data_IF_916522941906
#
_entry.id   IF_916522941906
#
_cell.length_a   1.000
_cell.length_b   1.000
_cell.length_c   1.000
_cell.angle_alpha   90.00
_cell.angle_beta   90.00
_cell.angle_gamma   90.00
#
_symmetry.space_group_name_H-M   'P 1'
#
loop_
_entity.id
_entity.type
_entity.pdbx_description
1 polymer ?
#
# COMPACT_ATOMS: atom_id res chain seq x y z
N UNK A 1 3.40 -15.21 6.93
CA UNK A 1 2.21 -14.30 7.27
C UNK A 1 0.95 -14.05 7.72
N UNK A 2 0.32 -14.46 6.55
CA UNK A 2 -1.04 -14.40 7.00
C UNK A 2 -1.62 -15.53 8.01
N UNK A 3 -2.57 -14.87 8.84
CA UNK A 3 -2.78 -16.01 9.97
C UNK A 3 -4.56 -15.41 9.52
N UNK A 4 -5.17 -15.85 8.60
CA UNK A 4 -6.94 -15.85 8.45
C UNK A 4 -7.34 -16.29 9.47
N UNK A 5 -7.51 -17.44 10.47
CA UNK A 5 -8.31 -17.65 11.39
C UNK A 5 -7.95 -17.65 12.90
N UNK A 6 -6.85 -16.45 12.55
CA UNK A 6 -6.55 -16.02 14.26
C UNK A 6 -6.14 -16.95 15.00
N UNK A 7 -4.90 -17.83 14.39
CA UNK A 7 -4.57 -18.95 15.18
C UNK A 7 -4.12 -19.29 16.53
N UNK A 8 -3.32 -18.00 16.44
CA UNK A 8 -2.48 -17.72 17.40
C UNK A 8 -3.28 -16.51 18.69
N UNK A 9 -4.70 -16.36 18.35
CA UNK A 9 -5.51 -15.69 18.55
C UNK A 9 -5.52 -14.25 19.59
N UNK A 10 -4.47 -13.67 18.87
CA UNK A 10 -3.92 -11.88 18.83
C UNK A 10 -4.91 -10.95 18.39
N UNK A 11 -5.75 -11.62 17.94
CA UNK A 11 -7.08 -10.41 17.46
C UNK A 11 -6.74 -10.00 16.31
N UNK A 12 -5.78 -10.03 15.27
CA UNK A 12 -5.30 -9.89 13.93
C UNK A 12 -5.53 -10.87 13.50
N UNK A 13 -6.18 -10.35 11.96
CA UNK A 13 -6.55 -11.63 10.67
C UNK A 13 -6.39 -11.29 9.73
N UNK A 14 -4.62 -11.11 9.45
CA UNK A 14 -3.98 -10.46 8.30
C UNK A 14 -4.31 -11.49 7.26
N UNK A 15 -4.84 -10.87 6.30
CA UNK A 15 -5.06 -12.15 5.07
C UNK A 15 -4.82 -11.86 3.56
N UNK A 16 -4.49 -12.59 3.10
CA UNK A 16 -4.23 -12.46 1.25
C UNK A 16 -5.60 -11.86 0.24
N UNK A 17 -5.14 -11.28 -0.18
CA UNK A 17 -6.25 -11.28 -1.57
C UNK A 17 -6.05 -11.93 -2.86
N UNK A 18 -7.02 -12.74 -3.38
CA UNK A 18 -6.98 -13.20 -4.55
C UNK A 18 -7.28 -12.41 -5.45
N UNK A 19 -6.67 -12.18 -6.75
CA UNK A 19 -7.30 -10.97 -7.95
C UNK A 19 -7.11 -11.72 -9.25
N UNK A 20 -7.71 -11.77 -10.02
CA UNK A 20 -7.93 -11.46 -11.51
C UNK A 20 -6.91 -10.37 -12.03
N UNK A 21 -5.69 -11.25 -12.27
CA UNK A 21 -4.37 -10.69 -13.22
C UNK A 21 -4.32 -10.40 -14.57
N UNK A 22 -5.01 -9.56 -15.41
CA UNK A 22 -5.08 -9.59 -16.96
C UNK A 22 -3.67 -9.64 -17.60
N UNK A 23 -2.73 -9.23 -16.87
CA UNK A 23 -0.86 -9.39 -17.47
C UNK A 23 -0.92 -10.72 -17.87
N UNK A 24 -1.50 -11.85 -16.68
CA UNK A 24 -0.88 -13.14 -16.55
C UNK A 24 -2.23 -13.97 -17.16
N UNK A 25 -2.98 -13.33 -17.16
CA UNK A 25 -4.37 -14.73 -17.64
C UNK A 25 -4.31 -15.26 -16.54
N UNK A 26 -4.48 -15.15 -15.44
CA UNK A 26 -4.83 -16.24 -14.05
C UNK A 26 -5.35 -15.25 -13.16
N UNK A 27 -5.40 -16.06 -12.24
CA UNK A 27 -6.04 -16.12 -10.61
C UNK A 27 -4.61 -15.96 -10.35
N UNK A 28 -4.13 -14.85 -9.52
CA UNK A 28 -3.02 -14.61 -8.48
C UNK A 28 -2.82 -13.60 -7.17
N UNK A 29 -1.88 -13.94 -6.52
CA UNK A 29 -1.93 -13.20 -4.93
C UNK A 29 -1.93 -11.94 -5.26
N UNK A 30 -2.51 -11.13 -5.20
CA UNK A 30 -3.19 -9.43 -5.38
C UNK A 30 -1.65 -8.84 -4.06
N UNK A 31 -1.46 -7.70 -4.60
CA UNK A 31 0.30 -7.52 -3.77
C UNK A 31 -0.05 -5.68 -3.84
N UNK A 32 -0.63 -5.06 -5.21
CA UNK A 32 -0.43 -3.16 -5.31
C UNK A 32 -2.23 -3.18 -5.05
N UNK A 33 -2.14 -1.49 -4.84
CA UNK A 33 -3.09 -0.69 -4.49
C UNK A 33 -4.03 -1.16 -3.35
N UNK A 34 -4.81 -0.24 -2.83
CA UNK A 34 -5.44 0.02 -1.41
C UNK A 34 -5.90 -1.23 -0.92
N UNK A 35 -6.28 -1.99 -1.53
CA UNK A 35 -7.00 -3.88 -1.09
C UNK A 35 -5.97 -4.62 -1.33
N UNK A 36 -4.86 -4.48 -1.84
CA UNK A 36 -4.01 -5.63 -2.63
C UNK A 36 -4.93 -6.03 -4.05
N UNK A 37 -5.54 -5.24 -4.45
CA UNK A 37 -6.45 -5.35 -5.64
C UNK A 37 -5.50 -5.29 -7.14
N UNK A 38 -4.44 -5.86 -7.12
CA UNK A 38 -3.45 -5.89 -8.57
C UNK A 38 -2.38 -6.69 -8.61
N UNK A 39 -2.75 -8.00 -9.07
CA UNK A 39 -1.05 -8.79 -8.90
C UNK A 39 0.47 -8.10 -8.87
N UNK A 40 -0.24 -7.68 -10.40
CA UNK A 40 1.95 -7.43 -10.62
C UNK A 40 1.54 -5.75 -10.88
N UNK A 41 2.70 -5.13 -11.01
CA UNK A 41 3.19 -4.01 -11.11
C UNK A 41 2.27 -3.71 -12.84
N UNK A 42 2.70 -4.64 -13.67
CA UNK A 42 2.16 -4.26 -14.76
C UNK A 42 0.46 -4.45 -14.96
N UNK A 43 0.00 -5.14 -14.35
CA UNK A 43 -1.62 -4.90 -13.92
C UNK A 43 -1.89 -3.35 -13.76
N UNK A 44 -1.21 -3.32 -12.70
CA UNK A 44 -1.39 -1.48 -11.54
C UNK A 44 -1.17 -0.13 -13.08
N UNK A 45 -0.12 -0.44 -13.50
CA UNK A 45 0.27 0.67 -14.22
C UNK A 45 -0.53 0.60 -15.84
N UNK A 46 -0.50 -0.44 -16.57
CA UNK A 46 -1.20 -0.62 -17.35
C UNK A 46 -2.94 -0.31 -17.28
N UNK A 47 -3.40 -0.59 -16.05
CA UNK A 47 -4.43 -0.15 -15.71
C UNK A 47 -4.76 1.29 -15.53
N UNK A 48 -3.81 2.36 -15.24
CA UNK A 48 -3.63 3.10 -14.56
C UNK A 48 -3.74 4.02 -15.67
N UNK A 49 -3.21 3.53 -17.12
CA UNK A 49 -2.77 4.50 -18.00
C UNK A 49 -4.08 4.58 -18.87
N UNK A 50 -4.70 3.36 -19.16
CA UNK A 50 -6.05 3.64 -19.69
C UNK A 50 -7.16 4.22 -18.58
N UNK A 51 -6.99 3.77 -17.61
CA UNK A 51 -8.07 4.31 -16.70
C UNK A 51 -7.93 5.72 -16.09
N UNK A 52 -6.92 6.00 -15.93
CA UNK A 52 -6.51 7.49 -15.11
C UNK A 52 -5.78 8.50 -16.31
N UNK A 53 -5.15 8.12 -17.18
CA UNK A 53 -4.62 9.14 -17.93
C UNK A 53 -5.42 8.81 -19.02
N UNK A 54 -6.02 8.22 -19.88
CA UNK A 54 -6.82 7.46 -21.41
C UNK A 54 -5.54 7.68 -22.31
N UNK A 55 -5.02 6.53 -22.15
CA UNK A 55 -3.69 5.73 -22.62
C UNK A 55 -4.30 4.24 -23.11
N UNK A 56 -4.81 4.01 -23.86
CA UNK A 56 -4.96 2.26 -24.61
C UNK A 56 -3.47 1.53 -24.05
N UNK A 57 -3.31 0.46 -24.28
CA UNK A 57 -1.88 -0.58 -24.20
C UNK A 57 -2.60 -1.76 -24.89
N UNK A 58 -1.59 -3.07 -24.73
CA UNK A 58 -2.25 -4.03 -25.03
C UNK A 58 -2.75 -5.08 -23.97
N UNK A 59 -2.40 -4.59 -22.65
CA UNK A 59 -3.17 -5.46 -21.77
C UNK A 59 -4.44 -4.88 -21.25
N UNK A 60 -5.04 -3.23 -21.99
CA UNK A 60 -6.12 -3.10 -21.73
C UNK A 60 -6.26 -2.22 -23.25
N UNK A 61 -6.23 -2.79 -24.46
CA UNK A 61 -6.93 -2.65 -25.34
C UNK A 61 -8.26 -1.25 -26.10
N UNK A 62 -8.90 -1.58 -25.16
CA UNK A 62 -10.25 -0.37 -25.23
C UNK A 62 -10.02 0.66 -24.49
N UNK A 63 -10.78 1.73 -24.97
CA UNK A 63 -10.65 2.86 -24.35
C UNK A 63 -11.80 2.74 -22.64
N UNK A 64 -12.01 3.97 -21.84
CA UNK A 64 -12.43 3.61 -20.69
C UNK A 64 -13.67 4.44 -20.80
N UNK A 65 -14.60 4.18 -21.83
CA UNK A 65 -16.07 5.16 -21.93
C UNK A 65 -17.01 4.05 -21.35
N UNK A 66 -18.40 4.70 -21.13
CA UNK A 66 -20.06 4.19 -21.36
C UNK A 66 -19.98 4.43 -23.03
N UNK A 67 -21.09 3.32 -22.88
CA UNK A 67 -22.27 3.11 -24.33
C UNK A 67 -22.68 4.67 -24.80
N UNK A 68 -22.51 5.26 -23.45
CA UNK A 68 -23.54 6.60 -23.94
C UNK A 68 -22.39 7.81 -24.41
N UNK A 69 -21.17 7.44 -24.03
CA UNK A 69 -20.02 8.40 -24.47
C UNK A 69 -19.09 7.83 -25.71
N UNK A 70 -19.57 6.92 -26.19
CA UNK A 70 -18.36 6.21 -27.76
C UNK A 70 -18.21 7.06 -28.43
N UNK A 71 -17.48 6.94 -28.56
CA UNK A 71 -16.53 7.90 -29.31
C UNK A 71 -16.58 7.76 -30.84
N UNK A 72 -17.32 8.71 -31.82
CA UNK A 72 -17.19 8.41 -32.99
C UNK A 72 -15.75 7.91 -33.75
N UNK A 73 -15.81 7.10 -35.10
CA UNK A 73 -14.74 6.74 -35.55
C UNK A 73 -14.12 7.41 -35.82
N UNK A 74 -14.34 8.62 -36.17
CA UNK A 74 -13.54 9.73 -36.61
C UNK A 74 -12.80 10.48 -35.29
N UNK A 75 -12.83 10.50 -33.75
CA UNK A 75 -12.07 10.87 -32.83
C UNK A 75 -11.10 10.46 -33.31
N UNK A 76 -10.14 11.84 -32.61
CA UNK A 76 -8.48 11.75 -32.20
C UNK A 76 -8.13 10.69 -31.49
N UNK A 77 -7.82 9.72 -32.42
CA UNK A 77 -7.05 8.29 -31.40
C UNK A 77 -5.33 8.58 -32.01
N UNK A 78 -4.28 8.31 -30.84
CA UNK A 78 -2.97 8.51 -30.59
C UNK A 78 -2.77 6.69 -31.39
N UNK A 79 -3.43 6.00 -31.63
CA UNK A 79 -2.64 4.86 -32.31
C UNK A 79 -3.98 3.43 -31.88
N UNK A 80 -3.72 2.10 -31.74
CA UNK A 80 -4.35 1.34 -31.44
C UNK A 80 -3.19 -0.05 -31.17
N UNK A 81 -2.96 -0.12 -29.94
CA UNK A 81 -2.57 0.83 -28.68
C UNK A 81 -2.08 1.97 -29.00
N UNK A 82 -2.29 2.79 -28.26
CA UNK A 82 -1.71 4.14 -28.17
C UNK A 82 0.04 3.75 -27.79
N UNK A 83 0.25 3.44 -26.70
CA UNK A 83 1.81 3.21 -25.96
C UNK A 83 2.17 2.22 -26.34
N UNK A 84 3.44 1.74 -27.07
CA UNK A 84 3.49 0.64 -27.06
C UNK A 84 4.24 -0.21 -26.09
N UNK A 85 4.55 -1.50 -26.05
CA UNK A 85 4.87 -1.95 -25.62
C UNK A 85 6.20 -1.89 -25.20
N UNK A 86 7.11 -1.19 -25.58
CA UNK A 86 8.31 -1.03 -25.11
C UNK A 86 8.11 0.29 -23.99
N UNK A 87 7.47 0.92 -24.45
CA UNK A 87 7.27 2.33 -23.20
C UNK A 87 6.99 1.65 -21.74
N UNK A 88 5.71 0.91 -22.44
CA UNK A 88 5.00 -0.10 -21.06
C UNK A 88 5.94 -0.67 -19.96
N UNK A 89 6.74 -1.20 -21.04
CA UNK A 89 7.66 -2.71 -20.03
C UNK A 89 8.79 -1.74 -19.59
N UNK A 90 9.31 -0.16 -20.06
CA UNK A 90 10.23 0.75 -19.32
C UNK A 90 9.55 1.52 -18.48
N UNK A 91 8.17 1.76 -18.57
CA UNK A 91 8.03 2.29 -17.18
C UNK A 91 8.00 1.19 -16.07
N UNK A 92 7.51 0.01 -15.95
CA UNK A 92 7.18 -0.66 -15.13
C UNK A 92 8.59 -1.28 -14.81
N UNK A 93 9.54 -1.58 -15.42
CA UNK A 93 10.99 -1.46 -14.89
C UNK A 93 11.67 -0.33 -13.99
N UNK A 94 11.02 0.51 -14.31
CA UNK A 94 11.70 1.97 -13.93
C UNK A 94 10.69 2.06 -12.30
N UNK A 95 9.88 1.47 -12.26
CA UNK A 95 8.95 1.73 -10.60
C UNK A 95 9.53 0.33 -10.27
N UNK A 96 9.67 -0.82 -10.71
CA UNK A 96 10.13 -1.92 -10.00
C UNK A 96 11.86 -1.57 -9.56
N UNK A 97 12.32 -0.99 -10.17
CA UNK A 97 13.57 -0.64 -9.81
C UNK A 97 14.04 0.82 -8.83
N UNK A 98 13.20 1.56 -9.06
CA UNK A 98 12.57 2.96 -8.18
C UNK A 98 13.55 2.57 -6.44
N UNK A 99 14.54 3.18 -6.21
CA UNK A 99 15.10 3.10 -4.74
C UNK A 99 13.96 3.68 -3.42
N UNK A 100 13.84 2.85 -2.77
CA UNK A 100 13.04 3.80 -1.48
C UNK A 100 13.83 4.80 -1.01
N UNK A 101 13.28 5.88 -0.16
CA UNK A 101 13.82 7.12 0.52
C UNK A 101 15.21 6.32 2.26
N UNK A 102 15.61 6.63 2.31
CA UNK A 102 16.14 6.31 3.48
C UNK A 102 15.73 6.91 4.20
N UNK A 103 15.81 5.92 5.45
CA UNK A 103 15.24 6.60 6.62
C UNK A 103 16.12 7.48 7.59
N UNK A 104 15.34 8.47 7.89
CA UNK A 104 15.75 9.85 8.36
C UNK A 104 16.26 9.57 9.86
N UNK A 105 17.36 9.19 10.51
CA UNK A 105 17.44 8.80 12.18
C UNK A 105 18.43 10.30 12.54
N UNK A 106 18.04 10.78 13.08
CA UNK A 106 19.01 12.22 13.70
C UNK A 106 19.62 11.86 14.45
N UNK A 107 18.80 11.40 15.98
CA UNK A 107 19.22 10.74 16.98
C UNK A 107 18.82 9.48 17.48
N UNK A 108 19.77 8.63 17.75
CA UNK A 108 19.38 6.70 17.84
C UNK A 108 18.65 6.95 19.31
N UNK A 109 18.72 7.37 20.45
CA UNK A 109 18.09 7.47 21.93
C UNK A 109 16.72 7.60 21.79
N UNK A 110 16.16 8.59 20.86
CA UNK A 110 14.89 8.57 20.86
C UNK A 110 14.55 7.94 19.78
N UNK A 111 15.05 7.68 18.51
CA UNK A 111 14.46 6.33 17.76
C UNK A 111 14.16 5.61 18.29
N UNK A 112 15.19 4.75 19.15
CA UNK A 112 15.15 3.44 19.74
C UNK A 112 14.13 3.24 21.13
N UNK A 113 13.29 4.58 21.42
CA UNK A 113 12.50 4.22 22.21
C UNK A 113 11.08 4.23 21.47
N UNK A 114 11.36 5.37 20.38
CA UNK A 114 9.83 4.98 19.90
C UNK A 114 9.38 3.95 18.74
N UNK A 115 10.81 3.04 18.13
CA UNK A 115 10.43 2.02 18.19
C UNK A 115 9.94 0.67 19.04
N UNK A 116 10.91 1.43 20.49
CA UNK A 116 10.53 0.36 21.18
C UNK A 116 8.96 0.13 21.62
N UNK A 117 8.56 1.26 21.83
CA UNK A 117 6.55 2.09 22.21
C UNK A 117 5.92 0.90 21.10
N UNK A 118 6.63 1.26 19.64
CA UNK A 118 6.13 1.14 18.48
C UNK A 118 5.57 -0.58 18.28
N UNK A 119 6.74 -1.40 19.19
CA UNK A 119 6.27 -3.20 19.50
C UNK A 119 5.58 -2.99 20.51
N UNK A 120 5.75 -2.00 21.93
CA UNK A 120 4.90 -2.39 23.08
C UNK A 120 3.69 -2.04 23.23
N UNK A 121 3.06 -1.35 21.72
CA UNK A 121 1.40 -0.85 21.39
C UNK A 121 0.84 -1.94 20.83
N UNK A 122 1.71 -2.86 20.14
CA UNK A 122 1.71 -4.44 18.93
C UNK A 122 1.30 -3.20 17.38
N UNK A 123 1.78 -2.04 17.14
CA UNK A 123 1.76 -1.14 15.52
C UNK A 123 2.62 -2.66 14.71
N UNK A 124 3.84 -2.95 15.16
CA UNK A 124 4.37 -3.76 14.68
C UNK A 124 3.38 -5.25 14.35
N UNK A 125 2.62 -5.60 14.94
CA UNK A 125 2.09 -6.82 14.18
C UNK A 125 1.30 -7.04 12.92
N UNK A 126 1.09 -5.42 12.31
CA UNK A 126 0.82 -5.56 10.94
C UNK A 126 1.82 -4.90 10.12
N UNK A 127 2.31 -3.39 10.87
CA UNK A 127 3.47 -2.99 10.31
C UNK A 127 4.94 -3.70 10.69
N UNK A 128 4.78 -4.68 10.00
CA UNK A 128 5.84 -5.92 10.54
C UNK A 128 7.47 -5.25 10.32
N UNK A 129 8.30 -5.03 11.12
CA UNK A 129 9.12 -4.44 10.27
C UNK A 129 10.41 -4.83 9.43
N UNK A 130 10.56 -6.17 9.42
CA UNK A 130 11.42 -6.37 8.30
C UNK A 130 10.54 -7.64 7.57
N UNK A 131 11.30 -7.50 6.43
CA UNK A 131 10.45 -8.63 5.32
C UNK A 131 12.05 -8.96 3.97
N UNK A 132 12.08 -10.42 3.53
CA UNK A 132 13.28 -11.05 2.55
C UNK A 132 12.24 -11.27 1.24
N UNK A 133 13.32 -10.23 0.36
CA UNK A 133 12.63 -10.63 -1.06
C UNK A 133 12.92 -12.13 -1.49
N UNK A 134 12.07 -12.24 -2.25
CA UNK A 134 12.43 -13.90 -2.95
C UNK A 134 14.01 -14.17 -3.56
N UNK A 135 14.44 -15.39 -3.25
CA UNK A 135 15.72 -15.37 -3.63
C UNK A 135 16.28 -15.43 -4.62
N UNK A 136 15.17 -16.07 -5.58
CA UNK A 136 14.75 -16.53 -7.24
C UNK A 136 14.24 -14.88 -8.06
N UNK A 137 14.14 -14.34 -7.60
CA UNK A 137 13.44 -12.80 -7.91
C UNK A 137 14.09 -12.33 -9.11
N UNK A 138 13.53 -12.03 -10.66
CA UNK A 138 14.07 -12.00 -11.59
C UNK A 138 14.83 -11.24 -11.53
N UNK A 139 15.26 -9.89 -11.33
CA UNK A 139 16.15 -8.55 -11.17
C UNK A 139 16.86 -9.11 -9.93
N UNK A 140 18.23 -9.32 -10.29
CA UNK A 140 19.20 -9.95 -9.77
C UNK A 140 19.83 -8.98 -8.32
N UNK A 141 19.80 -7.70 -8.28
CA UNK A 141 20.10 -6.75 -7.53
C UNK A 141 19.08 -6.84 -6.44
N UNK A 142 17.80 -7.23 -6.80
CA UNK A 142 16.46 -7.01 -5.71
C UNK A 142 16.33 -8.56 -5.04
N UNK A 143 16.92 -9.48 -5.54
CA UNK A 143 17.09 -10.90 -5.01
C UNK A 143 17.57 -10.97 -3.90
N UNK A 144 16.95 -11.81 -2.73
CA UNK A 144 17.30 -12.10 -1.61
C UNK A 144 17.07 -11.13 -0.37
N UNK A 145 16.75 -10.04 -0.52
CA UNK A 145 17.33 -8.39 0.26
C UNK A 145 16.52 -8.45 1.46
N UNK A 146 17.35 -8.51 2.44
CA UNK A 146 16.48 -7.74 3.78
C UNK A 146 16.01 -6.74 3.71
N UNK A 147 14.73 -6.53 4.16
CA UNK A 147 14.06 -5.10 3.80
C UNK A 147 13.95 -4.84 4.93
N UNK A 148 13.14 -3.34 5.28
CA UNK A 148 12.85 -2.70 6.55
C UNK A 148 11.60 -1.78 6.23
N UNK A 149 9.84 -2.48 5.57
CA UNK A 149 9.31 -1.91 5.08
C UNK A 149 8.38 -1.29 6.50
N UNK A 150 8.19 -1.91 6.97
CA UNK A 150 6.92 -2.07 8.04
C UNK A 150 5.65 -1.89 7.44
N UNK A 151 5.71 -3.34 7.30
CA UNK A 151 4.28 -3.69 6.44
C UNK A 151 4.27 -5.48 6.49
N UNK A 152 3.50 -5.93 7.04
CA UNK A 152 2.90 -7.48 5.92
C UNK A 152 2.42 -7.51 4.87
N UNK A 153 1.76 -6.47 4.22
CA UNK A 153 1.44 -6.59 2.79
C UNK A 153 -0.27 -7.13 2.83
N UNK A 154 -0.35 -7.22 4.24
CA UNK A 154 -2.11 -7.92 4.05
C UNK A 154 -3.19 -7.54 4.63
N UNK A 155 -4.12 -7.77 3.86
CA UNK A 155 -5.42 -7.17 4.65
C UNK A 155 -6.07 -7.54 5.93
N UNK A 156 -6.12 -6.32 6.55
CA UNK A 156 -6.70 -6.31 7.81
C UNK A 156 -8.24 -5.04 7.50
N UNK A 157 -9.27 -5.47 8.23
CA UNK A 157 -10.31 -4.50 8.84
C UNK A 157 -10.08 -3.76 9.70
N UNK A 158 -9.98 -2.96 9.32
CA UNK A 158 -9.81 -1.23 10.13
C UNK A 158 -11.05 -0.77 10.39
N UNK A 159 -12.05 -1.50 11.00
CA UNK A 159 -13.47 -0.87 11.03
C UNK A 159 -14.28 -0.17 10.35
N UNK A 160 -15.08 -0.25 11.46
CA UNK A 160 -16.93 0.64 10.28
C UNK A 160 -16.48 2.08 9.57
N UNK A 161 -15.31 2.93 10.37
CA UNK A 161 -15.47 4.34 10.40
C UNK A 161 -14.38 4.25 9.34
N UNK A 162 -13.14 3.35 8.86
CA UNK A 162 -12.78 3.64 7.72
C UNK A 162 -13.48 2.63 6.35
N UNK A 163 -14.63 2.39 6.98
CA UNK A 163 -15.38 1.08 5.69
C UNK A 163 -15.41 2.40 4.16
N UNK A 164 -15.35 1.68 3.18
CA UNK A 164 -15.90 2.16 1.57
C UNK A 164 -17.43 1.11 1.52
N UNK A 165 -17.55 0.43 1.85
CA UNK A 165 -18.93 0.10 1.61
C UNK A 165 -18.89 -1.15 0.28
N UNK A 166 -17.59 -0.68 -0.63
CA UNK A 166 -17.38 -1.62 -1.77
C UNK A 166 -16.22 -2.74 -1.64
N UNK A 167 -16.61 -3.91 -1.59
CA UNK A 167 -15.80 -5.15 -1.70
C UNK A 167 -14.95 -5.27 -3.35
N UNK A 168 -13.84 -5.40 -3.16
CA UNK A 168 -12.39 -5.68 -4.26
C UNK A 168 -11.94 -7.28 -4.14
N UNK A 169 -12.26 -7.88 -5.02
CA UNK A 169 -12.18 -9.16 -5.16
C UNK A 169 -12.73 -10.03 -3.89
N UNK A 170 -11.96 -10.66 -3.19
CA UNK A 170 -12.03 -10.98 -1.49
C UNK A 170 -11.74 -10.04 -0.56
N UNK A 171 -11.67 -8.78 -0.51
CA UNK A 171 -11.10 -7.60 0.34
C UNK A 171 -12.96 -7.34 0.43
N UNK A 172 -13.39 -7.28 1.56
CA UNK A 172 -14.69 -6.37 2.19
C UNK A 172 -14.98 -4.81 2.12
N UNK A 173 -15.51 -4.24 2.17
CA UNK A 173 -15.87 -2.68 2.22
C UNK A 173 -14.73 -2.33 3.70
N UNK A 174 -14.35 -3.08 4.43
CA UNK A 174 -13.68 -2.53 5.90
C UNK A 174 -11.66 -2.75 5.45
N UNK A 175 -11.82 -4.39 4.78
CA UNK A 175 -10.36 -4.17 4.58
C UNK A 175 -9.47 -3.41 4.09
N UNK A 176 -8.20 -3.11 4.13
CA UNK A 176 -6.88 -2.37 3.52
C UNK A 176 -5.88 -2.94 3.89
N UNK A 177 -5.06 -2.86 2.90
CA UNK A 177 -3.96 -3.87 2.96
C UNK A 177 -2.73 -2.55 3.76
N UNK A 178 -2.04 -3.19 4.63
CA UNK A 178 -1.17 -2.71 5.60
C UNK A 178 -0.19 -1.68 4.50
N UNK A 179 -0.35 -0.13 4.43
CA UNK A 179 0.90 -0.06 3.57
C UNK A 179 1.93 0.35 3.90
N UNK A 180 3.26 0.06 3.31
CA UNK A 180 4.41 0.62 4.20
C UNK A 180 4.64 1.68 4.21
N UNK A 181 5.82 1.38 5.06
CA UNK A 181 5.67 3.33 5.94
C UNK A 181 6.72 4.41 5.77
N UNK A 182 8.03 3.60 4.63
CA UNK A 182 9.13 3.97 3.89
C UNK A 182 8.65 5.24 3.23
N UNK A 183 9.19 6.02 3.89
CA UNK A 183 9.17 7.79 3.65
C UNK A 183 8.27 8.27 3.68
N UNK A 184 7.66 7.97 4.98
CA UNK A 184 5.86 8.56 5.25
C UNK A 184 6.37 9.77 5.97
N UNK A 185 7.71 10.11 6.55
CA UNK A 185 7.92 11.82 6.85
C UNK A 185 8.62 12.67 5.81
N UNK A 186 8.05 12.07 4.54
CA UNK A 186 8.33 12.64 3.05
C UNK A 186 7.20 13.41 2.71
N UNK A 187 6.06 13.14 2.94
CA UNK A 187 4.88 13.25 2.53
C UNK A 187 4.21 14.71 2.02
N UNK A 188 4.67 15.75 2.98
CA UNK A 188 4.87 17.23 3.07
C UNK A 188 5.73 18.02 1.89
N UNK A 189 6.76 17.16 1.80
CA UNK A 189 7.73 17.62 0.97
C UNK A 189 7.72 17.32 0.01
N UNK A 190 6.90 15.80 -0.81
CA UNK A 190 6.74 15.86 -1.88
C UNK A 190 5.21 16.08 -2.74
N UNK A 191 4.02 16.01 -1.78
CA UNK A 191 2.86 16.40 -1.87
C UNK A 191 2.60 17.80 -1.51
N UNK A 192 2.90 17.88 -0.55
CA UNK A 192 2.75 19.45 -0.14
C UNK A 192 1.69 19.51 0.84
N UNK A 193 1.30 18.07 1.42
CA UNK A 193 0.28 17.81 2.16
C UNK A 193 0.76 16.57 3.37
N UNK A 194 0.08 16.54 4.14
CA UNK A 194 0.55 15.46 5.53
C UNK A 194 -0.94 14.68 5.50
N UNK A 195 -2.24 14.37 4.50
CA UNK A 195 -3.04 13.64 4.44
C UNK A 195 -2.68 12.45 4.42
N UNK A 196 -3.11 11.81 5.36
CA UNK A 196 -3.11 9.81 5.30
C UNK A 196 -4.63 8.90 5.31
N UNK A 197 -4.02 7.81 5.03
CA UNK A 197 -5.55 7.12 4.97
C UNK A 197 -5.80 6.72 3.81
N UNK A 198 -6.58 5.74 3.61
CA UNK A 198 -7.10 5.99 1.78
C UNK A 198 -8.25 6.79 1.49
N UNK A 199 -8.11 7.61 1.87
CA UNK A 199 -9.59 8.89 1.70
C UNK A 199 -8.91 10.53 1.85
N UNK A 200 -7.61 10.25 2.54
CA UNK A 200 -6.91 11.69 3.16
C UNK A 200 -7.51 12.24 4.05
N UNK A 201 -8.13 11.72 5.01
CA UNK A 201 -9.28 12.33 5.89
C UNK A 201 -8.02 12.73 6.85
N UNK A 202 -7.03 12.09 7.74
CA UNK A 202 -5.89 11.85 8.57
C UNK A 202 -5.06 13.10 8.36
N UNK A 203 -4.87 14.19 8.97
CA UNK A 203 -3.63 15.73 8.40
C UNK A 203 -2.65 15.33 9.36
N UNK A 204 -2.28 14.06 9.92
CA UNK A 204 -1.17 14.16 10.45
C UNK A 204 -1.15 12.49 11.14
N UNK A 205 0.14 12.05 11.09
CA UNK A 205 0.46 10.49 11.60
C UNK A 205 -0.93 10.41 13.18
N UNK A 206 -0.97 11.39 14.28
CA UNK A 206 -1.53 11.07 15.12
C UNK A 206 -2.77 10.58 14.96
N UNK A 207 -3.47 11.48 14.13
CA UNK A 207 -4.69 11.76 13.51
C UNK A 207 -4.86 9.86 12.94
N UNK A 208 -4.28 9.74 12.26
CA UNK A 208 -4.51 8.33 11.52
C UNK A 208 -3.91 7.12 12.31
N UNK A 209 -3.56 7.06 13.57
CA UNK A 209 -3.43 5.96 14.65
C UNK A 209 -4.85 6.02 15.33
N UNK A 210 -5.34 7.50 15.47
CA UNK A 210 -6.57 7.26 16.21
C UNK A 210 -7.27 7.24 15.34
N UNK A 211 -7.29 7.35 14.14
CA UNK A 211 -9.09 6.51 13.09
C UNK A 211 -8.70 4.96 13.15
N UNK A 212 -7.57 4.65 13.39
CA UNK A 212 -7.50 2.59 13.28
C UNK A 212 -8.30 2.09 14.49
N UNK A 213 -9.41 1.34 13.34
CA UNK A 213 -9.91 0.72 14.21
C UNK A 213 -10.08 -0.61 14.21
N UNK A 214 -11.17 -1.41 14.18
CA UNK A 214 -10.94 -3.09 13.70
C UNK A 214 -10.31 -3.76 14.73
N UNK A 215 -9.21 -4.07 14.03
CA UNK A 215 -8.00 -5.18 14.02
C UNK A 215 -7.17 -4.30 15.10
N UNK A 216 -7.16 -3.13 14.89
CA UNK A 216 -6.00 -2.11 15.11
C UNK A 216 -6.77 -1.30 15.99
N UNK A 217 -7.84 -1.81 17.21
CA UNK A 217 -8.26 -0.93 18.04
C UNK A 217 -7.73 -0.96 19.41
N UNK A 218 -6.96 -2.00 19.73
CA UNK A 218 -6.07 -2.29 20.57
C UNK A 218 -5.13 -1.22 20.92
N UNK A 219 -4.18 -1.56 19.56
CA UNK A 219 -2.85 -0.83 19.48
C UNK A 219 -3.54 0.99 19.88
N UNK A 220 -4.75 1.53 19.27
CA UNK A 220 -4.96 2.46 19.41
C UNK A 220 -5.78 3.04 20.75
N UNK A 221 -6.09 2.14 21.16
CA UNK A 221 -6.50 2.30 23.04
C UNK A 221 -4.95 2.51 23.55
N UNK A 222 -4.08 1.71 23.61
CA UNK A 222 -2.67 1.48 23.92
C UNK A 222 -1.99 3.08 23.38
N UNK A 223 -2.38 3.36 22.05
CA UNK A 223 -1.31 5.03 22.09
C UNK A 223 -2.73 6.05 22.94
N UNK A 224 -3.41 5.53 22.79
CA UNK A 224 -4.47 7.19 23.72
C UNK A 224 -3.64 7.06 25.35
N UNK A 225 -3.11 5.76 25.41
CA UNK A 225 -2.90 5.44 27.28
C UNK A 225 -1.58 6.04 27.60
N UNK A 226 -0.86 6.13 26.25
CA UNK A 226 0.71 6.93 26.15
C UNK A 226 0.63 8.12 26.97
N UNK A 227 1.05 8.59 27.75
CA UNK A 227 1.73 9.99 28.10
C UNK A 227 2.26 10.79 26.86
N UNK A 228 2.74 12.01 27.15
CA UNK A 228 2.31 12.94 25.82
C UNK A 228 4.16 13.04 25.01
N UNK A 229 4.78 12.33 25.84
CA UNK A 229 6.29 12.55 25.75
C UNK A 229 6.64 10.83 24.86
N UNK A 230 5.60 10.22 25.20
CA UNK A 230 5.60 8.86 24.70
C UNK A 230 5.00 8.61 22.75
N UNK A 231 4.08 9.46 23.14
CA UNK A 231 3.45 9.82 22.15
C UNK A 231 4.40 10.33 20.92
N UNK A 232 5.06 10.93 21.26
CA UNK A 232 5.90 12.05 20.63
C UNK A 232 7.12 11.91 20.36
N UNK A 233 7.26 10.43 21.14
CA UNK A 233 8.48 9.48 20.23
C UNK A 233 8.08 8.69 19.69
N UNK A 234 6.65 8.02 19.44
CA UNK A 234 6.00 6.97 18.44
C UNK A 234 6.06 8.02 17.19
N UNK A 235 5.73 8.98 17.63
CA UNK A 235 5.31 10.05 15.96
C UNK A 235 6.69 10.31 15.61
N UNK A 236 7.78 10.52 16.03
CA UNK A 236 8.73 10.61 15.65
C UNK A 236 9.37 9.40 14.87
N UNK A 237 9.36 8.48 15.59
CA UNK A 237 9.84 7.13 14.87
C UNK A 237 9.04 6.95 13.46
N UNK A 238 7.71 6.72 13.62
CA UNK A 238 7.18 6.42 12.33
C UNK A 238 7.49 7.92 11.40
N UNK A 239 7.55 9.34 11.54
CA UNK A 239 8.06 9.92 10.71
C UNK A 239 9.63 9.81 10.34
N UNK A 240 10.32 9.36 10.90
CA UNK A 240 11.55 8.93 10.66
C UNK A 240 11.75 7.72 9.73
N UNK A 241 11.15 6.79 9.31
CA UNK A 241 10.60 6.09 8.62
C UNK A 241 10.75 6.52 6.73
#
# INVERSE_FOLDING_TARGET
>A
LADENDANRDGISGRSNQVWSPSLLAEALGRFGWKANKATLMDQTAGAFVGDIGITNNVFPQENHTEAEALSEDHPSGGSPEISDQDLDDVVFYLQTLAVPAARIHDRGPFQKGKELFQEIQCAACHVPLLKTADDYPIKALAGQTIRPYTDLLLHDMGEDLADGRPDYHATGREWRTPPLWGIGLLEKVNGHTRLLHDGRARNVEEAILWHGGEAARSQQAFKSLNKEQRELLIQFVLSL
#
